data_IF_108665337082
#
_entry.id   IF_108665337082
#
_cell.length_a   1.000
_cell.length_b   1.000
_cell.length_c   1.000
_cell.angle_alpha   90.00
_cell.angle_beta   90.00
_cell.angle_gamma   90.00
#
_symmetry.space_group_name_H-M   'P 1'
#
loop_
_entity.id
_entity.type
_entity.pdbx_description
1 polymer ?
#
# COMPACT_ATOMS: atom_id res chain seq x y z
N UNK A 1 4.12 13.06 -4.16
CA UNK A 1 2.53 13.13 -5.25
C UNK A 1 2.78 12.51 -6.52
N UNK A 2 2.45 10.98 -6.44
CA UNK A 2 2.78 10.39 -7.44
C UNK A 2 2.18 10.76 -8.91
N UNK A 3 3.10 10.29 -9.85
CA UNK A 3 3.06 10.89 -11.26
C UNK A 3 1.69 10.60 -11.58
N UNK A 4 0.74 10.76 -12.36
CA UNK A 4 -0.41 10.54 -12.66
C UNK A 4 -0.22 10.32 -14.38
N UNK A 5 0.73 9.83 -14.67
CA UNK A 5 0.68 9.33 -16.47
C UNK A 5 1.75 8.22 -16.99
N UNK A 6 1.14 7.57 -17.60
CA UNK A 6 2.10 6.20 -17.99
C UNK A 6 3.31 6.33 -18.01
N UNK A 7 3.50 5.35 -17.76
CA UNK A 7 5.66 5.50 -18.54
C UNK A 7 5.48 5.19 -19.80
N UNK A 8 6.18 5.83 -20.95
CA UNK A 8 6.34 5.46 -22.00
C UNK A 8 7.38 4.41 -22.39
N UNK A 9 8.34 4.70 -21.11
CA UNK A 9 9.78 3.23 -21.39
C UNK A 9 10.38 3.52 -19.75
N UNK A 10 10.98 1.97 -19.82
CA UNK A 10 11.97 2.28 -18.80
C UNK A 10 13.38 3.35 -18.42
N UNK A 11 13.27 3.79 -19.23
CA UNK A 11 14.52 4.85 -18.97
C UNK A 11 14.08 6.07 -18.41
N UNK A 12 12.41 6.21 -18.50
CA UNK A 12 11.68 7.80 -18.13
C UNK A 12 11.75 7.15 -16.30
N UNK A 13 12.01 5.81 -15.89
CA UNK A 13 11.97 5.87 -14.16
C UNK A 13 13.23 5.78 -13.52
N UNK A 14 13.84 7.67 -13.14
CA UNK A 14 14.80 7.59 -12.91
C UNK A 14 15.32 7.47 -11.75
N UNK A 15 14.09 8.20 -10.69
CA UNK A 15 13.48 8.77 -9.60
C UNK A 15 12.19 8.28 -9.20
N UNK A 16 11.59 8.22 -8.28
CA UNK A 16 10.37 7.57 -7.91
C UNK A 16 10.12 8.36 -6.53
N UNK A 17 8.72 8.92 -6.81
CA UNK A 17 8.11 8.93 -5.19
C UNK A 17 7.19 7.96 -4.71
N UNK A 18 7.56 7.18 -3.85
CA UNK A 18 6.48 6.51 -3.24
C UNK A 18 5.61 6.96 -2.27
N UNK A 19 4.15 5.91 -2.14
CA UNK A 19 3.23 7.12 -1.38
C UNK A 19 2.39 5.55 -0.04
N UNK A 20 2.97 5.94 1.09
CA UNK A 20 2.20 4.88 2.13
C UNK A 20 0.87 5.85 2.92
N UNK A 21 0.34 4.73 2.55
CA UNK A 21 -1.39 5.00 2.81
C UNK A 21 -1.29 4.31 4.61
N UNK A 22 -1.82 5.02 5.58
CA UNK A 22 -1.70 4.75 6.64
C UNK A 22 -3.54 4.66 7.11
N UNK A 23 -4.04 3.41 7.14
CA UNK A 23 -5.25 2.90 7.52
C UNK A 23 -5.74 2.31 8.84
N UNK A 24 -6.28 3.20 9.84
CA UNK A 24 -5.45 2.99 11.35
C UNK A 24 -6.21 4.25 12.13
N UNK A 25 -7.37 4.01 12.65
CA UNK A 25 -7.99 4.91 13.65
C UNK A 25 -7.34 5.28 14.93
N UNK A 26 -5.89 4.09 14.81
CA UNK A 26 -4.68 4.78 16.14
C UNK A 26 -3.79 5.32 15.82
N UNK A 27 -3.10 6.11 16.23
CA UNK A 27 -1.76 6.89 16.25
C UNK A 27 -0.60 5.96 16.54
N UNK A 28 -0.77 4.68 17.09
CA UNK A 28 0.15 3.74 17.40
C UNK A 28 0.20 2.64 16.69
N UNK A 29 0.55 1.88 16.80
CA UNK A 29 1.04 0.52 15.92
C UNK A 29 2.19 -0.34 16.30
N UNK A 30 1.86 -1.77 17.31
CA UNK A 30 2.82 -2.24 18.23
C UNK A 30 3.70 -1.65 19.36
N UNK A 31 2.77 -0.52 19.71
CA UNK A 31 2.88 0.13 20.43
C UNK A 31 4.21 1.50 20.65
N UNK A 32 4.12 1.14 19.04
CA UNK A 32 5.15 2.33 18.62
C UNK A 32 4.29 3.71 17.35
N UNK A 33 4.54 5.11 17.82
CA UNK A 33 4.19 5.65 16.94
C UNK A 33 3.98 5.58 15.58
N UNK A 34 3.09 5.53 14.94
CA UNK A 34 2.97 5.40 13.32
C UNK A 34 4.34 6.15 12.65
N UNK A 35 4.09 7.42 12.76
CA UNK A 35 5.29 8.08 12.47
C UNK A 35 6.76 7.52 12.80
N UNK A 36 7.24 6.80 13.67
CA UNK A 36 8.38 6.58 14.25
C UNK A 36 8.66 5.32 13.13
N UNK A 37 7.37 4.28 12.95
CA UNK A 37 7.24 3.24 12.30
C UNK A 37 7.73 3.51 10.57
N UNK A 38 6.99 4.32 10.27
CA UNK A 38 7.44 4.90 8.69
C UNK A 38 8.91 5.45 9.04
N UNK A 39 9.59 6.27 9.95
CA UNK A 39 10.85 6.62 9.79
C UNK A 39 11.95 5.28 9.76
N UNK A 40 11.67 4.36 10.95
CA UNK A 40 12.49 2.90 10.36
C UNK A 40 11.86 2.64 9.03
N UNK A 41 10.84 2.76 8.55
CA UNK A 41 10.58 2.07 7.00
C UNK A 41 11.94 3.18 6.25
N UNK A 42 11.96 4.19 6.18
CA UNK A 42 12.49 5.34 5.41
C UNK A 42 14.14 4.67 5.50
N UNK A 43 14.76 4.59 7.02
CA UNK A 43 15.61 4.00 7.20
C UNK A 43 16.45 3.29 6.35
N UNK A 44 15.89 2.04 5.95
CA UNK A 44 15.81 1.27 5.53
C UNK A 44 15.81 0.81 3.61
N UNK A 45 15.19 2.17 3.36
CA UNK A 45 15.19 2.15 1.72
C UNK A 45 16.66 2.36 1.23
N UNK A 46 17.36 1.74 0.42
CA UNK A 46 18.39 2.04 -0.35
C UNK A 46 18.60 2.86 -0.92
N UNK A 47 19.64 4.05 -1.12
CA UNK A 47 19.82 4.94 -2.18
C UNK A 47 19.06 5.77 -2.03
N UNK A 48 19.17 6.76 -2.84
CA UNK A 48 18.69 8.58 -2.72
C UNK A 48 17.66 8.57 -3.79
N UNK A 49 17.17 7.50 -5.17
CA UNK A 49 16.57 7.54 -5.88
C UNK A 49 14.45 7.03 -5.90
N UNK A 50 14.80 7.25 -4.21
CA UNK A 50 13.20 6.50 -3.69
C UNK A 50 13.01 7.31 -2.86
N UNK A 51 12.21 8.41 -3.09
CA UNK A 51 11.44 9.36 -1.90
C UNK A 51 10.16 8.34 -1.30
N UNK A 52 9.55 8.52 0.27
CA UNK A 52 8.21 8.19 0.77
C UNK A 52 7.95 8.90 1.33
N UNK A 53 6.68 9.21 0.73
CA UNK A 53 5.85 10.46 1.66
C UNK A 53 4.78 9.31 2.09
N UNK A 54 4.31 9.59 3.45
CA UNK A 54 3.00 9.01 4.57
C UNK A 54 1.83 10.20 4.15
N UNK A 55 0.64 9.38 4.11
CA UNK A 55 -1.10 9.69 4.23
C UNK A 55 -1.51 9.09 5.62
N UNK A 56 -1.32 9.87 6.88
CA UNK A 56 -2.15 9.43 7.83
C UNK A 56 -3.74 9.55 7.47
N UNK A 57 -4.31 10.29 6.62
CA UNK A 57 -5.37 10.38 6.23
C UNK A 57 -6.25 9.62 5.53
N UNK A 58 -5.20 8.38 5.68
CA UNK A 58 -5.51 7.18 4.49
C UNK A 58 -7.09 6.23 5.11
N UNK A 59 -7.71 7.10 6.48
CA UNK A 59 -9.10 6.17 7.26
C UNK A 59 -10.31 6.84 6.90
N UNK A 60 -9.74 8.32 6.64
CA UNK A 60 -11.12 9.74 6.18
C UNK A 60 -11.20 9.99 5.05
N UNK A 61 -10.67 8.86 4.08
CA UNK A 61 -10.50 8.73 2.50
C UNK A 61 -10.60 7.41 1.55
N UNK A 62 -11.36 6.62 2.78
CA UNK A 62 -11.82 5.37 2.34
C UNK A 62 -12.41 5.19 1.09
N UNK A 63 -13.78 5.97 0.86
CA UNK A 63 -14.46 6.22 -0.25
C UNK A 63 -13.94 6.88 -1.50
N UNK A 64 -12.77 7.91 -1.59
CA UNK A 64 -11.98 7.95 -2.78
C UNK A 64 -11.52 6.98 -3.41
N UNK A 65 -12.03 5.85 -4.02
CA UNK A 65 -10.99 5.36 -4.92
C UNK A 65 -10.31 5.55 -5.66
N UNK A 66 -10.13 6.78 -6.35
CA UNK A 66 -9.34 7.23 -7.11
C UNK A 66 -8.37 7.69 -6.68
N UNK A 67 -8.04 7.97 -5.43
CA UNK A 67 -6.76 8.75 -4.46
C UNK A 67 -6.41 7.35 -3.83
N UNK A 68 -6.82 6.59 -3.52
CA UNK A 68 -6.43 5.62 -2.77
C UNK A 68 -5.79 4.22 -4.02
N UNK A 69 -6.06 4.39 -4.89
CA UNK A 69 -5.72 2.93 -6.05
C UNK A 69 -3.97 4.00 -6.42
N UNK A 70 -4.19 5.31 -6.30
CA UNK A 70 -2.40 5.71 -6.30
C UNK A 70 -1.41 5.48 -5.60
N UNK A 71 -1.65 4.65 -4.29
CA UNK A 71 -0.95 4.35 -3.18
C UNK A 71 -0.16 3.08 -3.50
N UNK A 72 1.00 3.05 -3.50
CA UNK A 72 1.47 1.46 -4.16
C UNK A 72 1.55 0.78 -2.71
N UNK A 73 1.39 1.17 -1.42
CA UNK A 73 1.71 0.60 -0.30
C UNK A 73 0.85 0.71 0.61
N UNK A 74 -0.06 0.14 1.55
CA UNK A 74 -1.03 0.19 2.22
C UNK A 74 -0.61 -0.41 3.42
N UNK A 75 -0.78 0.24 4.90
CA UNK A 75 -0.58 -0.11 5.78
C UNK A 75 -1.79 -0.27 7.07
N UNK A 76 -2.36 -1.11 7.12
CA UNK A 76 -3.67 -1.88 7.72
C UNK A 76 -3.98 -2.24 9.30
N UNK A 77 -4.83 -1.41 10.09
CA UNK A 77 -4.37 -2.23 11.49
C UNK A 77 -5.62 -3.34 11.68
N UNK A 78 -5.71 -4.35 11.68
CA UNK A 78 -6.48 -5.57 11.28
C UNK A 78 -7.99 -5.24 11.76
N UNK A 79 -8.16 -4.53 12.93
CA UNK A 79 -9.66 -4.05 13.26
C UNK A 79 -10.25 -3.38 12.00
N UNK A 80 -9.92 -2.67 11.06
CA UNK A 80 -10.62 -2.27 10.39
C UNK A 80 -10.62 -2.73 9.48
N UNK A 81 -10.62 -4.49 9.34
CA UNK A 81 -11.26 -5.20 8.13
C UNK A 81 -12.11 -6.12 9.38
N UNK A 82 -11.98 -6.19 10.30
CA UNK A 82 -12.68 -7.25 11.41
C UNK A 82 -14.34 -6.43 11.98
N UNK A 83 -14.15 -5.11 12.07
CA UNK A 83 -15.49 -4.61 12.86
C UNK A 83 -16.40 -4.82 11.74
N UNK A 84 -17.53 -5.15 11.82
CA UNK A 84 -18.90 -5.49 11.43
C UNK A 84 -19.92 -4.50 11.01
N UNK A 85 -19.01 -3.14 11.36
CA UNK A 85 -19.91 -2.26 11.49
C UNK A 85 -19.15 -0.89 10.49
N UNK A 86 -17.73 -1.37 10.07
CA UNK A 86 -16.64 -0.12 9.85
C UNK A 86 -16.58 -0.66 8.20
N UNK A 87 -16.67 0.16 7.38
CA UNK A 87 -16.82 0.69 6.19
C UNK A 87 -16.47 -0.48 4.93
N UNK A 88 -17.50 -0.81 4.37
CA UNK A 88 -17.44 -2.19 3.56
C UNK A 88 -16.53 -1.91 2.42
N UNK A 89 -15.86 -0.53 2.04
CA UNK A 89 -14.95 0.13 0.97
C UNK A 89 -13.50 -0.72 1.15
N UNK A 90 -12.91 -1.19 1.86
CA UNK A 90 -11.94 -2.39 2.24
C UNK A 90 -12.26 -3.12 1.68
N UNK A 91 -13.46 -4.09 2.29
CA UNK A 91 -13.91 -5.40 2.09
C UNK A 91 -14.04 -5.25 -0.03
N UNK A 92 -14.61 -3.80 -0.51
CA UNK A 92 -14.57 -4.17 -1.06
C UNK A 92 -13.26 -3.92 -2.50
N UNK A 93 -12.11 -3.14 -2.13
CA UNK A 93 -11.60 -3.00 -2.51
C UNK A 93 -10.23 -3.96 -2.50
N UNK A 94 -10.31 -5.04 -0.98
CA UNK A 94 -9.75 -6.43 -0.95
C UNK A 94 -9.79 -7.16 -1.62
N UNK A 95 -11.56 -7.69 -1.72
CA UNK A 95 -12.05 -8.84 -2.45
C UNK A 95 -12.28 -8.35 -3.60
N UNK A 96 -12.44 -7.30 -4.74
CA UNK A 96 -12.47 -6.77 -6.19
C UNK A 96 -10.82 -6.52 -6.72
N UNK A 97 -11.31 -6.34 -8.03
CA UNK A 97 -9.61 -6.13 -9.01
C UNK A 97 -9.67 -4.21 -8.78
N UNK A 98 -10.18 -3.86 -8.06
CA UNK A 98 -10.42 -2.21 -7.87
C UNK A 98 -9.02 -1.44 -7.35
N UNK A 99 -8.15 -2.13 -6.88
CA UNK A 99 -6.68 -1.75 -6.91
C UNK A 99 -5.61 -2.77 -7.59
N UNK A 100 -4.43 -2.14 -7.94
CA UNK A 100 -3.63 -3.08 -8.82
C UNK A 100 -3.26 -4.32 -7.62
N UNK A 101 -2.61 -5.25 -8.58
CA UNK A 101 -2.05 -6.62 -7.94
C UNK A 101 -0.70 -6.39 -7.46
N UNK A 102 0.11 -5.36 -8.00
CA UNK A 102 1.28 -4.94 -7.34
C UNK A 102 1.32 -4.03 -6.41
N UNK A 103 0.40 -3.42 -5.81
CA UNK A 103 -0.09 -2.56 -4.55
C UNK A 103 0.21 -3.55 -3.62
N UNK A 104 1.22 -3.40 -2.77
CA UNK A 104 1.22 -4.44 -1.36
C UNK A 104 0.68 -3.56 0.06
N UNK A 105 -0.20 -4.37 0.41
CA UNK A 105 -1.51 -4.06 1.56
C UNK A 105 -0.68 -5.18 2.89
N UNK A 106 -0.14 -4.30 3.63
CA UNK A 106 0.80 -5.12 4.77
C UNK A 106 -0.84 -4.44 6.02
N UNK A 107 -1.51 -5.81 6.38
CA UNK A 107 -1.94 -5.67 7.77
C UNK A 107 -1.49 -6.02 8.63
N UNK A 108 -1.40 -5.08 10.21
CA UNK A 108 -1.35 -5.29 11.27
C UNK A 108 -2.11 -5.96 12.26
N UNK A 109 -1.27 -7.12 12.83
CA UNK A 109 -2.01 -7.42 14.05
C UNK A 109 -1.21 -7.51 14.97
N UNK A 110 -1.55 -6.84 16.19
CA UNK A 110 -1.02 -6.68 17.62
C UNK A 110 -0.63 -8.07 18.83
N UNK A 111 -1.82 -7.87 18.62
CA UNK A 111 -2.41 -9.05 19.41
C UNK A 111 -1.92 -10.46 19.39
N UNK A 112 -1.10 -10.82 18.25
CA UNK A 112 -0.80 -11.91 17.60
C UNK A 112 -1.64 -13.27 17.49
N UNK A 113 -3.04 -12.94 17.56
CA UNK A 113 -3.92 -13.96 17.38
C UNK A 113 -4.30 -14.49 16.21
N UNK A 114 -3.49 -15.59 15.98
CA UNK A 114 -3.69 -17.12 14.72
C UNK A 114 -5.29 -16.70 14.43
N UNK A 115 -6.27 -16.71 14.95
CA UNK A 115 -7.65 -16.89 14.34
C UNK A 115 -7.68 -15.30 13.48
N UNK A 116 -7.79 -14.30 14.11
CA UNK A 116 -7.65 -13.22 13.24
C UNK A 116 -6.62 -13.44 11.66
N UNK A 117 -5.58 -13.73 11.83
CA UNK A 117 -4.82 -13.99 11.00
C UNK A 117 -5.22 -14.92 10.34
N UNK A 118 -5.78 -16.37 10.23
CA UNK A 118 -6.61 -16.82 9.67
C UNK A 118 -7.85 -16.81 8.97
N UNK A 119 -8.36 -15.82 9.91
CA UNK A 119 -10.17 -15.54 9.35
C UNK A 119 -9.12 -14.38 7.90
N UNK A 120 -8.63 -13.13 8.42
CA UNK A 120 -8.05 -12.31 7.21
C UNK A 120 -7.21 -13.33 6.05
N UNK A 121 -6.91 -14.11 6.35
CA UNK A 121 -5.79 -14.68 5.01
C UNK A 121 -6.95 -15.95 4.50
N UNK A 122 -7.75 -16.22 5.24
CA UNK A 122 -9.19 -16.77 4.15
C UNK A 122 -9.95 -16.08 3.53
N UNK A 123 -10.30 -14.85 4.18
CA UNK A 123 -10.66 -14.11 3.11
C UNK A 123 -10.45 -12.99 1.82
N UNK A 124 -9.16 -12.88 2.23
CA UNK A 124 -8.41 -11.81 1.42
C UNK A 124 -7.23 -12.55 0.43
N UNK A 125 -6.37 -13.73 1.16
CA UNK A 125 -6.15 -14.37 0.50
C UNK A 125 -4.36 -14.11 0.55
N UNK A 126 -3.98 -13.69 -1.26
CA UNK A 126 -2.91 -13.36 -1.28
C UNK A 126 -3.16 -12.13 -1.68
N UNK A 127 -3.66 -11.50 -1.45
CA UNK A 127 -4.34 -9.75 -1.78
C UNK A 127 -3.42 -8.95 -0.37
N UNK A 128 -3.20 -9.31 0.93
CA UNK A 128 -2.90 -8.89 1.86
C UNK A 128 -1.93 -10.02 2.39
N UNK A 129 -0.92 -9.41 3.42
CA UNK A 129 0.56 -9.69 4.19
C UNK A 129 0.06 -9.46 5.62
N UNK A 130 0.18 -10.47 6.38
CA UNK A 130 -0.01 -10.05 7.62
C UNK A 130 1.31 -10.56 8.06
N UNK A 131 1.42 -9.06 9.38
CA UNK A 131 2.20 -8.97 9.88
C UNK A 131 1.66 -8.68 11.39
N UNK A 132 2.69 -9.53 12.44
CA UNK A 132 2.29 -9.46 13.77
C UNK A 132 3.57 -8.88 14.58
N UNK A 133 4.01 -7.87 14.32
CA UNK A 133 5.08 -7.26 14.80
C UNK A 133 6.41 -6.02 14.32
N UNK A 134 6.51 -4.91 15.08
CA UNK A 134 6.94 -4.03 14.46
C UNK A 134 8.29 -4.59 13.69
N UNK A 135 9.48 -5.10 13.87
CA UNK A 135 10.13 -5.47 12.72
C UNK A 135 10.07 -6.12 11.78
N UNK A 136 9.04 -7.02 11.92
CA UNK A 136 8.39 -8.01 10.50
C UNK A 136 7.58 -7.01 9.60
N UNK A 137 6.64 -5.88 10.13
CA UNK A 137 6.11 -4.58 9.56
C UNK A 137 7.51 -3.94 8.63
N UNK A 138 8.21 -2.95 9.64
CA UNK A 138 9.66 -2.50 9.18
C UNK A 138 10.20 -3.38 7.62
N UNK A 139 10.32 -4.57 8.04
CA UNK A 139 11.38 -5.48 7.08
C UNK A 139 10.66 -5.92 5.95
N UNK A 140 8.93 -5.81 6.13
CA UNK A 140 8.03 -6.05 4.33
C UNK A 140 8.13 -4.91 4.12
N UNK A 141 8.31 -3.59 4.34
CA UNK A 141 7.78 -2.81 3.70
C UNK A 141 8.82 -2.16 3.40
N UNK A 142 9.82 -2.02 3.85
CA UNK A 142 11.23 -1.66 3.14
C UNK A 142 11.83 -2.59 1.64
N UNK A 143 11.45 -4.11 1.85
CA UNK A 143 12.03 -5.26 1.13
C UNK A 143 10.72 -4.94 0.32
N UNK A 144 9.48 -4.32 0.00
CA UNK A 144 8.66 -3.95 -0.91
C UNK A 144 9.23 -2.58 -1.58
N UNK A 145 9.64 -1.22 -1.09
CA UNK A 145 9.90 -0.38 -2.10
C UNK A 145 11.57 -0.44 -2.05
N UNK A 146 12.16 -1.73 -1.73
CA UNK A 146 13.51 -1.57 -2.17
C UNK A 146 13.45 -2.23 -3.60
N UNK A 147 12.19 -3.36 -3.46
CA UNK A 147 12.21 -4.21 -5.08
C UNK A 147 11.97 -3.28 -6.19
N UNK A 148 10.82 -2.24 -5.45
CA UNK A 148 10.09 -1.27 -6.57
C UNK A 148 11.18 0.34 -6.50
N UNK A 149 12.24 -0.01 -6.68
CA UNK A 149 13.39 0.95 -5.75
C UNK A 149 14.04 1.30 -8.07
N UNK A 150 14.49 2.22 -8.17
CA UNK A 150 15.22 2.65 -9.55
C UNK A 150 16.53 2.24 -9.34
N UNK A 151 17.10 2.03 -8.06
CA UNK A 151 18.68 1.84 -8.43
C UNK A 151 18.93 0.48 -8.10
N UNK A 152 17.83 -0.66 -8.17
CA UNK A 152 17.67 -1.89 -8.73
C UNK A 152 17.33 -2.40 -9.99
N UNK A 153 18.32 -1.22 -11.18
CA UNK A 153 18.38 -1.34 -12.22
C UNK A 153 16.77 -1.37 -13.02
N UNK A 154 16.84 -2.79 -14.03
CA UNK A 154 15.96 -2.90 -15.19
C UNK A 154 14.51 -3.29 -13.77
N UNK A 155 15.06 -4.26 -13.14
CA UNK A 155 14.15 -5.06 -12.06
C UNK A 155 12.97 -4.45 -11.58
N UNK A 156 13.60 -2.94 -10.69
CA UNK A 156 12.89 -1.99 -9.99
C UNK A 156 12.10 -0.97 -11.02
N UNK A 157 12.81 -0.57 -11.76
CA UNK A 157 11.89 0.05 -13.18
C UNK A 157 11.13 -0.60 -13.68
N UNK A 158 11.09 -1.89 -13.52
CA UNK A 158 10.03 -2.65 -14.34
C UNK A 158 8.81 -2.42 -13.16
N UNK A 159 9.04 -2.93 -11.91
CA UNK A 159 7.94 -3.28 -10.67
C UNK A 159 6.87 -1.75 -11.26
N UNK A 160 8.38 -0.50 -11.08
CA UNK A 160 7.50 0.92 -11.13
C UNK A 160 6.48 0.78 -12.43
N UNK A 161 7.34 0.53 -12.95
CA UNK A 161 6.38 0.82 -14.55
C UNK A 161 4.78 -0.25 -14.49
N UNK A 162 4.86 -1.28 -14.14
CA UNK A 162 4.25 -2.06 -14.14
C UNK A 162 2.77 -1.80 -13.13
N UNK A 163 3.07 -0.90 -11.68
CA UNK A 163 2.10 -0.54 -10.69
C UNK A 163 1.81 0.71 -11.42
N UNK A 164 2.43 1.40 -11.79
CA UNK A 164 1.65 2.83 -12.44
C UNK A 164 0.96 2.77 -13.16
N UNK A 165 1.43 1.88 -14.44
CA UNK A 165 0.17 2.05 -15.57
C UNK A 165 -1.03 0.88 -15.19
N UNK A 166 -0.78 0.04 -14.50
CA UNK A 166 -2.05 -0.61 -13.56
C UNK A 166 -2.76 0.39 -13.12
N UNK A 167 -2.26 1.62 -12.19
CA UNK A 167 -3.16 2.95 -11.85
C UNK A 167 -3.76 3.16 -12.98
N UNK A 168 -3.24 3.53 -13.57
CA UNK A 168 -3.37 4.28 -15.17
C UNK A 168 -4.94 3.82 -15.53
N UNK A 169 -4.95 2.04 -16.06
CA UNK A 169 -5.77 1.76 -16.35
C UNK A 169 -6.96 1.33 -15.55
N UNK A 170 -6.58 1.23 -14.20
CA UNK A 170 -7.49 1.43 -13.19
C UNK A 170 -8.69 2.73 -13.69
N UNK A 171 -8.08 4.09 -13.21
CA UNK A 171 -8.27 6.13 -13.21
C UNK A 171 -9.32 5.40 -14.79
N UNK A 172 -8.91 5.24 -15.73
CA UNK A 172 -9.36 5.85 -16.86
C UNK A 172 -10.90 4.67 -16.89
N UNK A 173 -10.63 3.12 -16.52
CA UNK A 173 -12.26 2.40 -16.07
C UNK A 173 -12.73 2.70 -15.71
N UNK A 174 -12.76 3.49 -14.35
CA UNK A 174 -13.04 4.20 -13.07
C UNK A 174 -13.92 5.50 -13.90
N UNK A 175 -12.91 6.56 -14.33
CA UNK A 175 -13.06 7.72 -15.00
C UNK A 175 -14.09 7.46 -16.15
N UNK A 176 -14.28 6.86 -17.11
CA UNK A 176 -15.19 6.60 -18.02
C UNK A 176 -16.70 5.73 -17.51
N UNK A 177 -16.43 5.13 -16.74
CA UNK A 177 -17.62 4.42 -15.97
C UNK A 177 -18.42 5.70 -15.34
N UNK A 178 -18.20 6.65 -14.73
CA UNK A 178 -18.84 7.93 -13.97
C UNK A 178 -19.24 9.56 -14.98
N UNK A 179 -19.14 8.92 -16.35
CA UNK A 179 -19.13 9.99 -17.38
C UNK A 179 -20.21 9.34 -18.63
N UNK A 180 -20.29 8.43 -18.19
CA UNK A 180 -21.11 7.10 -19.82
C UNK A 180 -22.70 7.37 -19.51
#
# INVERSE_FOLDING_TARGET
MTRVEEYNSLEDVETHDEDLVIICEREVLFGTPVGELVAAIREKIIGDQLTLEEHPEGIGRLDQHGWLVQHSLWLIHCEQLLEDEGDGWLKFYLSTKSVPKHTEIIVCIEDGSEEKRAQLEKEYGSRIRVVTGEQLLVAKASAYLNTANPINGRAGKEAILAWNNAVCTLLNEFGEANYG
#
